data_IF_348866651995
#
_entry.id   IF_348866651995
#
_cell.length_a   1.000
_cell.length_b   1.000
_cell.length_c   1.000
_cell.angle_alpha   90.00
_cell.angle_beta   90.00
_cell.angle_gamma   90.00
#
_symmetry.space_group_name_H-M   'P 1'
#
loop_
_entity.id
_entity.type
_entity.pdbx_description
1 polymer ?
#
# COMPACT_ATOMS: atom_id res chain seq x y z
N UNK A 1 11.57 12.89 -0.12
CA UNK A 1 10.98 11.57 -0.02
C UNK A 1 9.72 11.51 -0.83
N UNK A 2 9.52 10.15 -1.63
CA UNK A 2 8.36 11.08 -2.45
C UNK A 2 7.40 10.20 -1.55
N UNK A 3 5.94 10.73 -1.63
CA UNK A 3 4.84 10.76 -1.27
C UNK A 3 3.98 9.24 -1.74
N UNK A 4 3.46 8.72 -0.99
CA UNK A 4 2.76 7.50 -1.76
C UNK A 4 1.45 7.88 -2.46
N UNK A 5 0.77 9.17 -2.79
CA UNK A 5 -0.22 9.54 -3.85
C UNK A 5 0.89 9.33 -4.88
N UNK A 6 2.25 9.90 -4.77
CA UNK A 6 3.01 10.06 -6.40
C UNK A 6 3.18 8.99 -6.54
N UNK A 7 3.81 8.08 -5.72
CA UNK A 7 4.04 6.67 -6.36
C UNK A 7 2.90 6.09 -6.53
N UNK A 8 1.84 6.47 -6.35
CA UNK A 8 0.63 5.46 -6.78
C UNK A 8 0.26 6.02 -8.27
N UNK A 9 0.35 7.30 -8.18
CA UNK A 9 -0.52 7.76 -9.28
C UNK A 9 0.94 7.27 -10.41
N UNK A 10 1.90 7.49 -10.27
CA UNK A 10 3.06 6.99 -11.08
C UNK A 10 2.79 5.33 -11.57
N UNK A 11 2.14 4.38 -10.88
CA UNK A 11 2.30 3.14 -10.98
C UNK A 11 0.94 3.19 -11.94
N UNK A 12 0.19 3.74 -11.53
CA UNK A 12 -1.73 3.55 -12.07
C UNK A 12 -1.86 4.73 -12.56
N UNK A 13 -2.17 5.66 -13.04
CA UNK A 13 -2.15 6.63 -13.61
C UNK A 13 -3.44 7.95 -12.88
N UNK A 14 -3.84 6.80 -11.66
CA UNK A 14 -4.77 7.36 -10.92
C UNK A 14 -4.57 8.08 -9.85
N UNK A 15 -4.69 9.06 -8.75
CA UNK A 15 -4.56 8.93 -7.17
C UNK A 15 -5.53 7.29 -6.50
N UNK A 16 -4.66 7.42 -5.56
CA UNK A 16 -5.07 6.20 -4.27
C UNK A 16 -6.55 7.02 -3.96
N UNK A 17 -7.28 5.67 -3.63
CA UNK A 17 -8.32 5.55 -2.56
C UNK A 17 -7.62 5.84 -0.87
N UNK A 18 -9.03 6.74 -0.22
CA UNK A 18 -8.34 6.86 1.22
C UNK A 18 -7.79 5.95 1.90
N UNK A 19 -8.72 4.80 1.92
CA UNK A 19 -8.15 3.09 2.83
C UNK A 19 -6.91 2.82 2.09
N UNK A 20 -6.30 3.03 0.51
CA UNK A 20 -5.13 2.31 0.16
C UNK A 20 -4.35 3.59 0.99
N UNK A 21 -4.45 4.54 0.62
CA UNK A 21 -3.46 5.41 1.78
C UNK A 21 -3.67 5.53 3.58
N UNK A 22 -4.18 4.42 3.96
CA UNK A 22 -4.58 4.45 5.02
C UNK A 22 -3.34 3.41 5.16
N UNK A 23 -3.58 2.32 4.01
CA UNK A 23 -2.87 0.79 4.39
C UNK A 23 -1.45 0.56 4.09
N UNK A 24 -0.84 1.90 3.91
CA UNK A 24 0.34 2.59 3.00
C UNK A 24 1.35 2.24 4.06
N UNK A 25 0.66 3.35 5.56
CA UNK A 25 0.92 4.06 6.47
C UNK A 25 0.87 3.48 7.67
N UNK A 26 -0.16 2.67 7.69
CA UNK A 26 -0.59 1.37 9.05
C UNK A 26 0.92 0.94 9.51
N UNK A 27 0.78 0.90 10.64
CA UNK A 27 2.00 -0.18 11.83
C UNK A 27 1.72 -1.20 11.48
N UNK A 28 0.77 -1.45 11.05
CA UNK A 28 0.13 -3.19 11.07
C UNK A 28 -0.60 -3.29 9.55
N UNK A 29 -0.69 -4.53 8.73
CA UNK A 29 -1.75 -4.95 8.18
C UNK A 29 -3.24 -5.37 8.85
N UNK A 30 -4.53 -5.20 8.67
CA UNK A 30 -5.23 -5.71 8.91
C UNK A 30 -5.53 -7.15 8.48
N UNK A 31 -6.37 -8.05 9.39
CA UNK A 31 -6.29 -9.05 8.40
C UNK A 31 -7.89 -9.39 8.03
N UNK A 32 -8.18 -8.66 7.69
CA UNK A 32 -9.19 -8.74 6.85
C UNK A 32 -9.41 -7.34 6.21
N UNK A 33 -9.47 -6.85 4.60
CA UNK A 33 -9.83 -5.75 3.60
C UNK A 33 -10.84 -5.92 3.30
N UNK A 34 -12.25 -5.44 3.50
CA UNK A 34 -13.60 -5.63 3.15
C UNK A 34 -13.88 -4.26 2.20
N UNK A 35 -13.57 -4.94 0.73
CA UNK A 35 -13.84 -3.59 -0.18
C UNK A 35 -15.03 -3.98 -1.29
N UNK A 36 -15.52 -3.38 -1.94
CA UNK A 36 -16.41 -3.47 -3.46
C UNK A 36 -15.15 -3.88 -4.38
N UNK A 37 -15.97 -4.73 -5.57
CA UNK A 37 -15.46 -5.07 -6.95
C UNK A 37 -15.02 -3.75 -7.36
N UNK A 38 -14.01 -3.51 -8.19
CA UNK A 38 -13.41 -2.15 -8.59
C UNK A 38 -13.13 -1.21 -7.71
N UNK A 39 -13.27 -1.57 -6.50
CA UNK A 39 -12.67 -0.17 -5.39
C UNK A 39 -11.00 -0.50 -5.15
N UNK A 40 -10.34 -0.93 -6.55
CA UNK A 40 -8.79 -1.29 -6.32
C UNK A 40 -8.39 -1.89 -5.12
N UNK A 41 -8.85 -2.99 -4.28
CA UNK A 41 -8.18 -4.13 -3.33
C UNK A 41 -6.78 -4.70 -4.00
N UNK A 42 -6.87 -5.08 -5.41
CA UNK A 42 -5.46 -5.47 -6.12
C UNK A 42 -4.72 -4.70 -5.53
N UNK A 43 -4.56 -3.07 -6.04
CA UNK A 43 -3.63 -1.99 -6.24
C UNK A 43 -3.37 -2.12 -4.77
N UNK A 44 -4.80 -1.74 -3.47
CA UNK A 44 -3.96 -2.01 -2.29
C UNK A 44 -3.20 -2.67 -1.88
N UNK A 45 -3.36 -4.23 -2.48
CA UNK A 45 -2.56 -5.12 -1.75
C UNK A 45 -1.28 -4.79 -2.00
N UNK A 46 -1.10 -4.47 -3.39
CA UNK A 46 0.93 -5.00 -4.34
C UNK A 46 0.85 -3.34 -3.72
N UNK A 47 0.74 -2.47 -4.46
CA UNK A 47 1.36 -0.85 -4.04
C UNK A 47 1.30 -0.29 -2.33
N UNK A 48 -0.19 -0.45 -1.93
CA UNK A 48 -0.09 -0.24 -0.69
C UNK A 48 0.69 -1.21 0.75
N UNK A 49 0.10 -2.21 0.52
CA UNK A 49 0.36 -3.07 1.19
C UNK A 49 1.96 -3.97 1.57
N UNK A 50 2.50 -3.74 0.44
CA UNK A 50 3.77 -4.31 -0.12
C UNK A 50 4.56 -3.52 -0.43
N UNK A 51 4.19 -3.49 -1.96
CA UNK A 51 5.70 -2.58 -2.54
C UNK A 51 6.51 -1.55 -1.90
N UNK A 52 5.17 -0.51 -1.64
CA UNK A 52 5.57 0.99 -0.66
C UNK A 52 6.40 0.86 0.50
N UNK A 53 5.68 -0.15 1.22
CA UNK A 53 5.99 -0.83 2.83
C UNK A 53 7.57 -1.89 2.60
N UNK A 54 7.92 -2.38 1.29
CA UNK A 54 9.22 -2.48 1.51
C UNK A 54 10.06 -1.76 1.16
N UNK A 55 9.81 -0.54 -0.27
CA UNK A 55 10.40 0.34 -0.29
C UNK A 55 10.93 1.56 0.53
N UNK A 56 9.71 2.09 1.43
CA UNK A 56 9.80 3.33 1.65
C UNK A 56 9.78 3.28 3.44
N UNK A 57 9.13 2.31 3.93
CA UNK A 57 8.71 2.01 5.26
C UNK A 57 9.90 1.86 6.05
N UNK A 58 9.61 2.62 7.45
CA UNK A 58 10.89 2.19 8.36
C UNK A 58 11.04 1.02 8.54
N UNK A 59 12.86 0.74 9.83
CA UNK A 59 12.84 -0.85 9.57
C UNK A 59 12.22 -1.94 10.11
N UNK A 60 11.24 -1.48 11.12
CA UNK A 60 10.02 -2.53 11.56
C UNK A 60 9.48 -2.90 10.76
N UNK A 61 8.60 -2.41 10.15
CA UNK A 61 7.65 -2.26 8.94
C UNK A 61 8.13 -2.62 7.72
N UNK A 62 9.09 -2.34 6.99
CA UNK A 62 9.82 -2.52 5.86
C UNK A 62 10.57 -4.50 6.51
N UNK A 63 10.98 -5.11 7.49
CA UNK A 63 11.49 -6.25 7.93
C UNK A 63 9.96 -6.89 7.89
N UNK A 64 9.28 -6.67 8.98
CA UNK A 64 7.78 -7.49 8.55
C UNK A 64 7.32 -7.74 7.63
N UNK A 65 7.56 -6.43 6.11
CA UNK A 65 6.40 -6.82 5.09
C UNK A 65 7.85 -7.64 4.35
N UNK A 66 6.86 -9.32 3.73
CA UNK A 66 7.74 -10.13 2.68
C UNK A 66 8.31 -9.82 1.56
N UNK A 67 9.22 -10.53 1.75
CA UNK A 67 9.92 -10.02 -0.48
C UNK A 67 9.35 -10.35 -1.05
N UNK A 68 7.99 -11.64 -1.17
CA UNK A 68 7.12 -12.05 -2.11
C UNK A 68 5.72 -12.33 -1.70
N UNK A 69 5.01 -11.09 -2.72
CA UNK A 69 3.66 -11.39 -2.22
C UNK A 69 2.92 -12.74 -2.40
#
# INVERSE_FOLDING_TARGET
MVEFSEFFVLATGVPPYPYQTRLAHAASLPKLLIAPTGAGKTEAAVLAAWLWRRRNAEGTVRRATPRRL
#
